data_IF_943235996351
#
_entry.id   IF_943235996351
#
_cell.length_a   1.000
_cell.length_b   1.000
_cell.length_c   1.000
_cell.angle_alpha   90.00
_cell.angle_beta   90.00
_cell.angle_gamma   90.00
#
_symmetry.space_group_name_H-M   'P 1'
#
loop_
_entity.id
_entity.type
_entity.pdbx_description
1 polymer ?
#
# COMPACT_ATOMS: atom_id res chain seq x y z
N UNK A 1 -22.59 6.17 -12.13
CA UNK A 1 -21.68 7.82 -12.94
C UNK A 1 -20.23 7.92 -13.12
N UNK A 2 -19.61 7.10 -12.35
CA UNK A 2 -18.00 6.95 -12.01
C UNK A 2 -17.38 6.04 -12.73
N UNK A 3 -16.16 6.55 -12.83
CA UNK A 3 -15.54 5.74 -14.16
C UNK A 3 -15.23 6.17 -15.59
N UNK A 4 -16.19 7.12 -16.09
CA UNK A 4 -15.95 7.00 -17.81
C UNK A 4 -15.52 8.44 -17.47
N UNK A 5 -15.83 8.99 -16.63
CA UNK A 5 -14.96 10.55 -17.27
C UNK A 5 -13.76 11.00 -16.95
N UNK A 6 -12.79 10.11 -16.68
CA UNK A 6 -11.60 10.38 -16.25
C UNK A 6 -11.00 10.04 -17.87
N UNK A 7 -11.45 9.72 -18.91
CA UNK A 7 -10.88 9.36 -19.94
C UNK A 7 -10.97 10.21 -21.29
N UNK A 8 -11.49 11.39 -20.59
CA UNK A 8 -12.15 12.56 -21.60
C UNK A 8 -11.53 13.48 -21.03
N UNK A 9 -10.16 13.67 -20.42
CA UNK A 9 -9.42 14.94 -20.61
C UNK A 9 -7.75 14.86 -20.99
N UNK A 10 -7.27 15.09 -22.18
CA UNK A 10 -6.28 15.40 -22.08
C UNK A 10 -5.26 15.68 -21.47
N UNK A 11 -5.01 14.93 -20.72
CA UNK A 11 -3.32 15.36 -20.03
C UNK A 11 -2.39 14.45 -20.16
N UNK A 12 -1.10 14.89 -21.08
CA UNK A 12 -0.66 14.53 -21.69
C UNK A 12 0.52 13.60 -21.05
N UNK A 13 0.32 13.39 -19.44
CA UNK A 13 1.07 12.06 -19.11
C UNK A 13 0.18 10.93 -18.42
N UNK A 14 -1.17 10.54 -18.93
CA UNK A 14 -1.74 9.50 -18.75
C UNK A 14 -1.43 8.50 -19.61
N UNK A 15 -1.13 9.07 -20.68
CA UNK A 15 -0.99 8.36 -21.85
C UNK A 15 0.65 7.80 -21.68
N UNK A 16 1.45 8.08 -21.02
CA UNK A 16 3.01 7.50 -20.72
C UNK A 16 3.28 6.60 -19.40
N UNK A 17 2.45 6.88 -19.07
CA UNK A 17 1.80 5.56 -17.50
C UNK A 17 1.66 4.47 -18.08
N UNK A 18 0.74 4.54 -19.03
CA UNK A 18 -0.07 3.48 -19.50
C UNK A 18 0.99 2.53 -20.30
N UNK A 19 1.51 3.58 -21.09
CA UNK A 19 2.67 2.69 -22.00
C UNK A 19 3.48 1.69 -21.51
N UNK A 20 4.08 1.46 -19.86
CA UNK A 20 4.31 0.31 -19.48
C UNK A 20 3.67 -0.23 -18.45
N UNK A 21 2.53 0.25 -18.28
CA UNK A 21 1.46 -0.71 -17.43
C UNK A 21 0.43 -1.37 -18.08
N UNK A 22 0.11 -0.96 -19.39
CA UNK A 22 -0.79 -1.15 -20.50
C UNK A 22 -0.36 -2.93 -20.47
N UNK A 23 0.83 -3.27 -21.43
CA UNK A 23 1.23 -4.52 -21.82
C UNK A 23 0.32 -5.42 -20.23
N UNK A 24 1.23 -5.19 -18.88
CA UNK A 24 1.29 -6.19 -17.59
C UNK A 24 0.06 -5.93 -17.32
N UNK A 25 -1.11 -4.55 -17.35
CA UNK A 25 -2.43 -4.42 -16.69
C UNK A 25 -3.53 -4.67 -17.49
N UNK A 26 -3.17 -5.17 -19.04
CA UNK A 26 -4.35 -5.73 -19.82
C UNK A 26 -4.39 -7.05 -19.90
N UNK A 27 -3.53 -7.81 -19.32
CA UNK A 27 -3.54 -9.64 -18.75
C UNK A 27 -4.00 -9.82 -17.60
N UNK A 28 -3.75 -9.25 -16.70
CA UNK A 28 -4.16 -9.22 -15.39
C UNK A 28 -5.60 -9.44 -15.02
N UNK A 29 -6.65 -9.28 -16.10
CA UNK A 29 -7.82 -8.45 -16.06
C UNK A 29 -8.86 -9.00 -17.09
N UNK A 30 -9.58 -10.52 -16.94
CA UNK A 30 -10.35 -10.89 -17.66
C UNK A 30 -11.63 -10.59 -17.15
N UNK A 31 -12.35 -9.39 -15.73
CA UNK A 31 -13.21 -10.09 -15.30
C UNK A 31 -13.98 -8.54 -14.92
N UNK A 32 -12.96 -7.27 -15.76
CA UNK A 32 -13.50 -6.03 -15.50
C UNK A 32 -13.79 -5.34 -17.22
N UNK A 33 -14.63 -5.93 -18.34
CA UNK A 33 -15.61 -6.07 -19.33
C UNK A 33 -16.47 -6.72 -19.80
N UNK A 34 -17.99 -6.51 -19.32
CA UNK A 34 -18.72 -5.82 -20.56
C UNK A 34 -19.24 -4.49 -19.93
N UNK A 35 -19.90 -4.27 -21.11
CA UNK A 35 -20.51 -2.92 -20.92
C UNK A 35 -20.64 -1.58 -21.54
N UNK A 36 -19.80 -1.46 -22.88
CA UNK A 36 -20.16 -0.87 -23.93
C UNK A 36 -21.50 -1.22 -24.48
N UNK A 37 -22.91 -1.17 -23.95
CA UNK A 37 -24.16 -1.32 -24.69
C UNK A 37 -25.41 -0.65 -24.37
N UNK A 38 -25.99 0.08 -24.57
CA UNK A 38 -26.98 1.31 -24.62
C UNK A 38 -28.35 0.56 -23.94
N UNK A 39 -29.32 0.88 -22.82
CA UNK A 39 -30.49 1.11 -22.62
C UNK A 39 -31.16 0.00 -22.40
N UNK A 40 -31.68 0.51 -21.24
CA UNK A 40 -33.29 0.33 -20.34
C UNK A 40 -33.65 -0.07 -18.98
N UNK A 41 -34.41 0.92 -18.77
CA UNK A 41 -34.69 1.57 -17.16
C UNK A 41 -35.19 -0.03 -16.66
N UNK A 42 -35.11 0.23 -15.36
CA UNK A 42 -36.19 0.16 -13.80
C UNK A 42 -35.23 0.50 -12.69
N UNK A 43 -36.50 0.78 -11.92
CA UNK A 43 -36.12 1.73 -10.83
C UNK A 43 -36.58 0.94 -9.35
N UNK A 44 -36.02 1.10 -8.41
CA UNK A 44 -36.52 0.86 -7.09
C UNK A 44 -35.84 -0.16 -6.23
N UNK A 45 -36.20 0.33 -4.75
CA UNK A 45 -35.62 1.45 -3.70
C UNK A 45 -34.73 1.12 -2.53
N UNK A 46 -34.43 2.27 -1.98
CA UNK A 46 -34.29 2.49 -0.69
C UNK A 46 -33.01 1.15 0.20
N UNK A 47 -32.51 1.85 0.54
CA UNK A 47 -31.71 2.21 2.51
C UNK A 47 -30.61 3.14 2.46
N UNK A 48 -31.34 4.51 3.29
CA UNK A 48 -30.38 5.50 3.72
C UNK A 48 -30.05 4.90 4.95
N UNK A 49 -28.90 4.67 5.05
CA UNK A 49 -28.13 4.78 6.55
C UNK A 49 -27.60 5.85 6.73
N UNK A 50 -28.05 6.99 7.47
CA UNK A 50 -27.64 7.59 8.47
C UNK A 50 -26.72 7.10 9.23
N UNK A 51 -25.47 6.85 9.68
CA UNK A 51 -24.57 6.66 10.84
C UNK A 51 -23.94 7.40 11.07
N UNK A 52 -24.46 8.40 12.22
CA UNK A 52 -23.26 9.04 12.62
C UNK A 52 -22.53 8.07 13.64
N UNK A 53 -21.04 8.13 12.43
CA UNK A 53 -20.22 7.67 13.78
C UNK A 53 -19.94 7.55 15.31
N UNK A 54 -20.26 6.76 16.11
CA UNK A 54 -19.97 6.51 17.75
C UNK A 54 -19.05 5.76 17.39
N UNK A 55 -18.00 6.19 18.09
CA UNK A 55 -16.78 5.68 18.53
C UNK A 55 -17.09 4.79 19.79
N UNK A 56 -17.81 3.45 19.35
CA UNK A 56 -17.43 2.77 21.00
C UNK A 56 -16.47 2.16 21.01
N UNK A 57 -16.00 2.30 22.26
CA UNK A 57 -14.85 1.73 22.95
C UNK A 57 -14.24 -0.33 22.55
N UNK A 58 -13.35 -0.20 21.49
CA UNK A 58 -12.98 -1.69 21.87
C UNK A 58 -12.61 -2.01 23.13
N UNK A 59 -12.81 -3.26 23.42
CA UNK A 59 -13.05 -3.55 24.95
C UNK A 59 -11.10 -3.65 24.59
N UNK A 60 -10.45 -3.49 26.19
CA UNK A 60 -8.80 -3.59 25.94
C UNK A 60 -8.31 -4.89 26.14
N UNK A 61 -7.65 -5.05 24.71
CA UNK A 61 -6.82 -6.83 25.21
C UNK A 61 -6.00 -6.60 26.79
N UNK A 62 -6.36 -7.70 27.55
CA UNK A 62 -5.77 -8.00 28.75
C UNK A 62 -4.28 -8.05 28.45
N UNK A 63 -3.42 -7.38 28.84
CA UNK A 63 -2.03 -8.00 28.80
C UNK A 63 -1.18 -8.63 29.47
N UNK A 64 -1.46 -8.78 30.61
CA UNK A 64 -1.02 -10.21 31.54
C UNK A 64 -0.70 -11.43 30.52
N UNK A 65 -1.57 -11.43 29.69
CA UNK A 65 -1.18 -12.72 28.72
C UNK A 65 -0.59 -13.09 27.50
N UNK A 66 0.03 -11.86 27.35
CA UNK A 66 1.35 -12.21 26.19
C UNK A 66 2.38 -11.82 26.93
N UNK A 67 3.51 -13.05 26.30
CA UNK A 67 5.12 -12.86 26.17
C UNK A 67 5.40 -12.25 25.40
N UNK A 68 6.60 -11.60 25.78
CA UNK A 68 7.87 -10.88 24.45
C UNK A 68 8.37 -12.40 24.24
N UNK A 69 8.26 -12.72 22.71
CA UNK A 69 8.89 -13.38 22.41
C UNK A 69 10.55 -12.55 21.96
N UNK A 70 12.00 -12.95 22.34
CA UNK A 70 12.92 -12.08 22.22
C UNK A 70 13.25 -12.04 20.99
N UNK A 71 12.74 -11.25 19.93
CA UNK A 71 13.11 -11.40 18.46
C UNK A 71 12.58 -9.80 18.22
N UNK A 72 13.33 -8.88 17.45
CA UNK A 72 12.75 -7.61 16.96
C UNK A 72 12.35 -7.71 15.98
N UNK A 73 11.50 -7.62 15.06
CA UNK A 73 10.52 -8.22 13.34
C UNK A 73 11.05 -6.98 12.78
N UNK A 74 11.95 -5.85 13.06
CA UNK A 74 12.31 -5.11 12.52
C UNK A 74 14.14 -4.02 12.52
N UNK A 75 14.33 -3.96 11.68
CA UNK A 75 15.82 -2.93 11.85
C UNK A 75 15.79 -1.56 12.78
N UNK A 76 17.04 -1.14 13.42
CA UNK A 76 16.77 0.04 14.31
C UNK A 76 16.31 1.02 13.73
N UNK A 77 16.19 1.30 12.61
CA UNK A 77 16.02 2.48 12.61
C UNK A 77 13.94 2.50 12.36
N UNK A 78 13.29 1.21 12.29
CA UNK A 78 11.70 1.43 11.62
C UNK A 78 11.62 1.30 13.26
N UNK A 79 9.75 1.70 13.96
CA UNK A 79 9.15 1.56 15.03
C UNK A 79 8.94 0.11 15.26
N UNK A 80 10.13 -0.91 17.00
CA UNK A 80 10.28 -1.60 17.49
C UNK A 80 8.84 -2.36 17.01
N UNK A 81 8.96 -3.65 16.32
CA UNK A 81 8.11 -4.53 16.22
C UNK A 81 8.70 -5.77 16.79
N UNK A 82 7.72 -6.20 17.72
CA UNK A 82 8.07 -7.37 18.51
C UNK A 82 7.37 -8.51 18.39
N UNK A 83 7.21 -9.99 18.22
CA UNK A 83 6.53 -11.31 18.26
C UNK A 83 5.54 -11.00 19.86
N UNK A 84 4.39 -11.13 20.24
CA UNK A 84 3.96 -11.58 21.11
C UNK A 84 2.66 -12.66 21.02
N UNK A 85 3.39 -13.22 21.82
CA UNK A 85 2.98 -14.91 21.94
C UNK A 85 1.35 -14.77 23.10
N UNK A 86 0.23 -14.60 22.81
CA UNK A 86 -0.73 -15.54 24.26
C UNK A 86 -0.60 -16.60 24.97
N UNK A 87 0.32 -16.34 26.55
CA UNK A 87 -0.02 -17.89 27.28
C UNK A 87 -0.71 -18.87 27.51
N UNK A 88 -2.37 -18.27 26.85
CA UNK A 88 -3.71 -19.17 27.27
C UNK A 88 -3.68 -20.27 25.42
N UNK A 89 -3.77 -19.12 24.46
CA UNK A 89 -4.75 -19.62 23.04
C UNK A 89 -3.33 -19.81 22.58
N UNK A 90 -1.71 -19.55 22.30
CA UNK A 90 -0.81 -19.47 21.73
C UNK A 90 -0.78 -18.77 20.01
N UNK A 91 -2.18 -17.77 20.31
CA UNK A 91 -1.96 -16.92 19.22
C UNK A 91 -0.96 -16.23 19.62
N UNK A 92 -0.31 -15.91 17.90
CA UNK A 92 0.77 -14.89 17.66
C UNK A 92 0.30 -13.81 17.13
N UNK A 93 0.78 -12.57 17.71
CA UNK A 93 0.14 -11.17 17.13
C UNK A 93 1.73 -10.66 16.94
N UNK A 94 1.76 -9.09 16.12
CA UNK A 94 2.62 -8.25 15.72
C UNK A 94 2.46 -7.09 17.27
N UNK A 95 3.65 -6.81 17.74
CA UNK A 95 3.39 -5.32 18.57
C UNK A 95 4.45 -4.07 18.48
N UNK A 96 3.40 -3.50 17.81
CA UNK A 96 4.52 -2.32 16.93
C UNK A 96 4.43 -1.52 18.18
N UNK A 97 6.09 -0.96 18.61
CA UNK A 97 5.58 0.11 20.29
C UNK A 97 6.40 1.24 19.93
N UNK A 98 5.86 2.43 19.65
CA UNK A 98 6.54 3.61 19.32
C UNK A 98 6.32 4.59 20.93
N UNK A 99 7.57 4.72 21.11
CA UNK A 99 8.16 6.20 22.15
C UNK A 99 7.46 7.33 21.41
N UNK A 100 6.38 7.53 22.16
CA UNK A 100 6.16 9.32 21.77
C UNK A 100 6.76 10.51 22.50
N UNK A 101 8.00 10.33 22.79
CA UNK A 101 8.62 11.18 22.95
C UNK A 101 9.79 11.62 21.93
N UNK A 102 9.85 10.42 21.75
CA UNK A 102 10.97 10.40 20.05
C UNK A 102 11.39 11.75 19.71
N UNK A 103 9.89 12.62 18.93
CA UNK A 103 9.72 13.65 18.29
C UNK A 103 8.09 14.13 18.83
N UNK A 104 8.37 16.03 18.52
CA UNK A 104 7.36 16.46 19.14
C UNK A 104 6.00 16.28 18.19
N UNK A 105 5.59 15.88 16.69
CA UNK A 105 4.82 14.70 16.25
C UNK A 105 4.15 13.83 16.27
N UNK A 106 5.05 13.18 17.05
CA UNK A 106 4.95 11.79 17.17
C UNK A 106 3.14 11.40 17.83
N UNK A 107 2.51 11.74 18.83
CA UNK A 107 1.43 12.18 19.27
C UNK A 107 0.31 12.27 18.42
N UNK A 108 0.58 13.32 17.33
CA UNK A 108 -0.97 12.90 16.15
C UNK A 108 -0.34 12.24 15.53
N UNK A 109 0.93 12.02 14.92
CA UNK A 109 1.11 10.80 13.90
C UNK A 109 0.45 9.89 14.18
N UNK A 110 0.84 8.97 15.00
CA UNK A 110 0.15 8.03 16.02
C UNK A 110 -0.95 7.63 16.15
N UNK A 111 -2.08 8.83 16.85
CA UNK A 111 -3.16 9.01 16.52
C UNK A 111 -4.13 8.64 15.15
N UNK A 112 -3.01 9.28 14.35
CA UNK A 112 -4.05 9.24 13.18
C UNK A 112 -3.46 7.58 12.63
N UNK A 113 -2.34 7.09 12.57
CA UNK A 113 -2.53 6.29 12.21
C UNK A 113 -3.13 5.25 12.68
N UNK A 114 -3.34 4.86 14.49
CA UNK A 114 -4.40 4.70 14.88
C UNK A 114 -5.63 4.64 14.11
N UNK A 115 -6.40 5.90 14.17
CA UNK A 115 -7.96 6.27 13.10
C UNK A 115 -7.53 5.33 12.12
N UNK A 116 -6.77 5.43 10.96
CA UNK A 116 -6.64 5.06 9.79
C UNK A 116 -6.63 3.36 10.12
N UNK A 117 -5.94 2.80 11.46
CA UNK A 117 -6.11 1.17 11.10
C UNK A 117 -7.39 0.52 12.07
N UNK A 118 -8.43 1.33 12.80
CA UNK A 118 -9.17 1.20 13.19
C UNK A 118 -10.54 1.36 11.95
N UNK A 119 -9.82 1.67 10.71
CA UNK A 119 -11.25 1.62 9.63
C UNK A 119 -10.92 0.83 8.43
N UNK A 120 -10.24 -0.22 9.03
CA UNK A 120 -9.49 -1.34 7.80
C UNK A 120 -9.82 -2.52 8.27
N UNK A 121 -10.34 -3.02 7.36
CA UNK A 121 -10.98 -4.89 7.00
C UNK A 121 -10.77 -5.25 6.01
N UNK A 122 -9.63 -6.05 5.37
CA UNK A 122 -9.85 -6.12 4.38
C UNK A 122 -8.85 -7.90 3.87
N UNK A 123 -8.44 -8.86 3.48
CA UNK A 123 -7.80 -9.76 3.20
C UNK A 123 -6.13 -9.49 3.23
N UNK A 124 -5.86 -8.92 2.11
CA UNK A 124 -4.63 -8.49 1.94
C UNK A 124 -4.14 -7.12 2.69
N UNK A 125 -4.81 -6.39 3.74
CA UNK A 125 -4.38 -5.51 4.84
C UNK A 125 -3.82 -6.23 6.03
N UNK A 126 -3.06 -5.91 6.78
CA UNK A 126 -2.54 -6.21 7.83
C UNK A 126 -3.72 -5.97 9.30
N UNK A 127 -4.45 -6.93 9.98
CA UNK A 127 -5.39 -7.01 10.79
C UNK A 127 -4.62 -5.59 11.64
N UNK A 128 -6.07 -4.76 12.66
CA UNK A 128 -5.67 -4.18 14.17
C UNK A 128 -6.33 -4.81 14.93
N UNK A 129 -5.81 -5.52 15.83
CA UNK A 129 -6.59 -6.66 16.61
C UNK A 129 -7.11 -4.85 17.86
N UNK A 130 -6.09 -4.11 18.27
CA UNK A 130 -6.30 -2.92 19.12
C UNK A 130 -5.15 -2.19 19.15
N UNK A 131 -4.98 -0.82 20.23
CA UNK A 131 -4.37 -0.33 21.15
C UNK A 131 -4.25 -0.05 22.09
N UNK A 132 -2.70 -0.20 23.11
CA UNK A 132 -3.22 0.15 24.65
C UNK A 132 -1.95 1.36 24.63
N UNK A 133 -1.73 2.26 25.64
CA UNK A 133 -0.86 3.44 25.85
C UNK A 133 -0.50 3.09 27.35
N UNK A 134 0.73 3.23 27.80
CA UNK A 134 1.45 3.44 28.69
C UNK A 134 2.52 4.31 29.36
N UNK A 135 2.31 5.19 29.64
CA UNK A 135 3.25 6.27 29.84
C UNK A 135 2.94 6.85 28.70
N UNK A 136 4.63 7.22 28.04
CA UNK A 136 4.31 7.62 27.19
C UNK A 136 4.79 6.63 26.00
N UNK A 137 4.65 5.22 26.21
CA UNK A 137 4.80 4.28 24.99
C UNK A 137 3.47 3.86 24.45
N UNK A 138 3.49 4.24 23.06
CA UNK A 138 2.43 3.40 22.56
C UNK A 138 2.32 2.26 21.97
N UNK A 139 1.37 1.27 22.37
CA UNK A 139 1.81 -0.16 21.49
C UNK A 139 0.48 -0.14 20.67
N UNK A 140 0.78 -0.66 19.75
CA UNK A 140 -0.59 -1.54 18.31
C UNK A 140 -0.02 -2.68 18.11
N UNK A 141 -1.32 -3.88 18.34
CA UNK A 141 -1.13 -4.77 18.29
C UNK A 141 -2.09 -5.15 16.80
N UNK A 142 -1.35 -6.14 15.98
CA UNK A 142 -1.56 -5.92 14.84
C UNK A 142 -1.37 -7.14 14.14
N UNK A 143 -1.89 -7.65 13.34
CA UNK A 143 -1.68 -9.76 12.41
C UNK A 143 -0.48 -9.92 12.57
N UNK A 144 0.12 -10.66 13.10
CA UNK A 144 1.16 -11.24 12.93
C UNK A 144 1.77 -12.07 11.50
N UNK A 145 2.22 -11.71 10.14
CA UNK A 145 2.36 -12.13 9.21
C UNK A 145 4.01 -13.20 9.27
N UNK A 146 3.33 -14.47 9.36
CA UNK A 146 5.05 -15.86 9.75
C UNK A 146 5.65 -15.95 8.45
N UNK A 147 5.43 -15.03 7.15
CA UNK A 147 5.68 -15.27 6.04
C UNK A 147 6.87 -14.29 5.63
N UNK A 148 7.10 -13.32 6.85
CA UNK A 148 8.24 -12.50 6.78
C UNK A 148 7.72 -11.00 5.55
N UNK A 149 8.59 -10.38 5.04
CA UNK A 149 8.77 -9.15 3.89
C UNK A 149 8.55 -9.51 2.87
N UNK A 150 7.32 -9.48 1.60
CA UNK A 150 7.68 -9.79 0.51
C UNK A 150 9.37 -9.08 -0.21
N UNK A 151 10.20 -7.94 0.46
CA UNK A 151 11.44 -7.94 0.51
C UNK A 151 12.76 -9.16 0.14
N UNK A 152 12.50 -10.10 1.28
CA UNK A 152 13.19 -11.00 1.17
C UNK A 152 13.10 -12.30 0.62
N UNK A 153 11.55 -12.03 -0.20
CA UNK A 153 11.40 -13.00 -1.27
C UNK A 153 12.18 -12.51 -2.76
N UNK A 154 11.92 -11.11 -2.55
CA UNK A 154 12.85 -10.88 -4.10
C UNK A 154 14.12 -11.77 -3.75
N UNK A 155 14.69 -12.11 -5.26
CA UNK A 155 16.23 -12.41 -5.57
C UNK A 155 17.03 -10.78 -5.85
N UNK A 156 17.42 -10.30 -5.37
CA UNK A 156 18.89 -9.75 -6.13
C UNK A 156 19.78 -9.75 -7.80
N UNK A 157 18.81 -8.74 -8.01
CA UNK A 157 19.46 -8.74 -9.40
C UNK A 157 19.15 -9.82 -10.56
N UNK A 158 18.06 -10.91 -10.07
CA UNK A 158 17.01 -11.72 -10.62
C UNK A 158 15.57 -11.76 -10.50
N UNK A 159 15.46 -11.16 -8.74
CA UNK A 159 13.45 -11.01 -8.83
C UNK A 159 13.24 -12.73 -8.39
N UNK A 160 11.72 -12.84 -8.64
CA UNK A 160 11.53 -14.12 -8.80
C UNK A 160 10.11 -14.33 -9.72
N UNK A 161 9.89 -15.87 -9.48
CA UNK A 161 9.35 -16.58 -10.78
C UNK A 161 8.31 -15.36 -11.25
N UNK A 162 7.68 -15.27 -12.96
CA UNK A 162 6.42 -14.61 -13.01
C UNK A 162 5.22 -14.78 -12.76
N UNK A 163 4.76 -16.10 -12.43
CA UNK A 163 3.26 -16.48 -11.82
C UNK A 163 3.32 -16.01 -10.51
N UNK A 164 4.50 -15.72 -9.84
CA UNK A 164 4.36 -16.02 -8.46
C UNK A 164 4.53 -14.07 -8.37
N UNK A 165 5.13 -13.45 -9.09
CA UNK A 165 5.14 -11.99 -9.05
C UNK A 165 3.46 -11.32 -9.44
N UNK A 166 2.79 -12.52 -10.58
CA UNK A 166 1.65 -11.91 -11.30
C UNK A 166 0.42 -11.83 -9.89
N UNK A 167 1.05 -12.88 -9.19
CA UNK A 167 -0.49 -13.38 -7.82
C UNK A 167 0.06 -12.15 -6.73
N UNK A 168 1.05 -11.68 -6.41
CA UNK A 168 1.14 -10.96 -5.36
C UNK A 168 0.62 -9.54 -5.63
N UNK A 169 0.99 -9.29 -7.36
CA UNK A 169 0.56 -7.95 -7.51
C UNK A 169 -1.04 -8.00 -7.90
N UNK A 170 -1.88 -8.92 -8.19
CA UNK A 170 -3.10 -8.81 -8.01
C UNK A 170 -3.76 -8.80 -6.79
N UNK A 171 -2.71 -9.66 -5.29
CA UNK A 171 -3.29 -9.17 -4.46
C UNK A 171 -2.88 -7.25 -3.57
N UNK A 172 -1.95 -6.96 -4.06
CA UNK A 172 -1.19 -5.85 -3.99
C UNK A 172 -2.68 -4.89 -4.40
N UNK A 173 -2.90 -5.05 -5.99
CA UNK A 173 -3.96 -4.27 -6.44
C UNK A 173 -5.35 -4.50 -5.56
N UNK A 174 -5.39 -5.25 -5.25
CA UNK A 174 -6.86 -5.48 -4.29
C UNK A 174 -7.11 -5.27 -3.12
N UNK A 175 -5.85 -4.68 -2.60
CA UNK A 175 -6.04 -4.28 -0.98
C UNK A 175 -5.75 -3.03 -1.82
N UNK A 176 -5.02 -2.30 -2.42
CA UNK A 176 -4.99 -0.73 -3.14
C UNK A 176 -6.63 -0.19 -3.55
N UNK A 177 -6.99 -1.02 -4.15
CA UNK A 177 -8.16 -0.65 -4.77
C UNK A 177 -9.22 -0.47 -3.43
N UNK A 178 -9.18 -1.35 -2.47
CA UNK A 178 -9.55 -1.46 -0.90
C UNK A 178 -9.44 0.44 -0.77
N UNK A 179 -8.10 0.20 0.16
CA UNK A 179 -7.58 1.65 0.22
C UNK A 179 -8.56 3.02 -0.33
N UNK A 180 -8.55 2.66 -1.76
CA UNK A 180 -8.61 3.92 -2.16
C UNK A 180 -10.34 4.32 -2.47
N UNK A 181 -11.03 2.98 -2.22
CA UNK A 181 -12.25 2.78 -2.05
C UNK A 181 -13.21 3.55 -0.67
N UNK A 182 -12.62 3.67 0.18
CA UNK A 182 -12.98 3.85 1.80
C UNK A 182 -12.03 5.65 1.78
N UNK A 183 -11.21 6.12 0.92
CA UNK A 183 -10.74 6.89 0.38
C UNK A 183 -8.97 7.46 1.48
N UNK A 184 -8.77 6.24 1.44
CA UNK A 184 -7.08 6.40 2.09
C UNK A 184 -5.84 6.10 0.96
N UNK A 185 -5.16 6.89 0.74
CA UNK A 185 -3.82 6.75 0.43
C UNK A 185 -2.60 5.89 1.24
N UNK A 186 -1.76 5.13 0.68
CA UNK A 186 -0.78 4.69 1.55
C UNK A 186 0.56 5.43 1.50
N UNK A 187 0.86 5.82 0.82
CA UNK A 187 1.86 6.77 0.22
C UNK A 187 3.61 6.23 0.58
N UNK A 188 3.68 5.12 0.86
CA UNK A 188 5.23 3.94 0.92
C UNK A 188 4.60 2.75 0.59
N UNK A 189 4.09 2.41 -0.35
CA UNK A 189 4.06 1.27 -0.68
C UNK A 189 5.63 0.46 -1.49
N UNK A 190 5.96 -0.44 -0.39
CA UNK A 190 7.18 -1.08 -1.47
C UNK A 190 7.53 -2.28 -0.47
N UNK A 191 8.08 -3.18 -0.88
CA UNK A 191 8.11 -4.70 -0.35
C UNK A 191 8.79 -4.70 0.99
N UNK A 192 9.00 -4.27 1.59
CA UNK A 192 9.04 -3.76 3.15
C UNK A 192 7.92 -3.71 4.18
N UNK A 193 6.70 -3.75 3.11
CA UNK A 193 5.94 -2.32 3.53
C UNK A 193 4.51 -3.64 3.30
N UNK A 194 4.95 -4.51 2.55
CA UNK A 194 4.06 -5.67 1.76
C UNK A 194 4.50 -7.08 2.47
N UNK A 195 3.85 -7.57 3.96
CA UNK A 195 4.27 -9.01 4.60
C UNK A 195 3.69 -9.79 4.09
N UNK A 196 3.92 -11.21 4.54
CA UNK A 196 3.11 -12.38 3.41
C UNK A 196 2.97 -13.29 5.04
N UNK A 197 1.19 -13.61 5.06
CA UNK A 197 0.85 -14.54 5.95
C UNK A 197 1.58 -16.34 6.08
N UNK A 198 0.80 -16.72 6.66
CA UNK A 198 1.51 -18.36 6.59
C UNK A 198 0.99 -19.24 5.70
N UNK A 199 0.51 -18.60 4.09
CA UNK A 199 0.06 -19.28 3.18
C UNK A 199 0.65 -18.66 1.64
N UNK A 200 1.58 -17.62 2.43
CA UNK A 200 1.72 -16.11 1.01
C UNK A 200 0.50 -15.79 0.49
N UNK A 201 -0.57 -15.02 1.67
CA UNK A 201 -1.01 -14.23 0.94
C UNK A 201 -0.38 -12.86 1.56
N UNK A 202 -0.27 -11.79 0.83
CA UNK A 202 0.22 -10.50 0.98
C UNK A 202 -0.69 -9.57 1.38
N UNK A 203 0.18 -8.97 2.46
CA UNK A 203 -0.80 -8.34 3.49
C UNK A 203 0.22 -6.56 3.37
N UNK A 204 -0.65 -5.60 2.80
CA UNK A 204 -0.26 -4.39 3.18
C UNK A 204 -0.28 -3.95 4.67
N UNK A 205 1.35 -2.95 4.84
CA UNK A 205 1.42 -2.98 6.59
C UNK A 205 2.14 -1.58 6.55
N UNK A 206 2.07 -1.14 7.77
CA UNK A 206 2.42 0.29 7.97
C UNK A 206 1.72 1.42 7.55
N UNK A 207 0.75 1.73 8.23
CA UNK A 207 -0.01 3.17 7.85
C UNK A 207 0.43 4.29 8.68
N UNK A 208 1.61 4.13 8.83
CA UNK A 208 2.19 5.42 9.60
C UNK A 208 2.05 6.88 8.58
N UNK A 209 2.54 6.72 7.54
CA UNK A 209 2.76 7.56 6.37
C UNK A 209 1.22 7.89 5.43
N UNK A 210 0.14 6.82 6.17
CA UNK A 210 -1.07 6.88 5.44
C UNK A 210 -2.10 8.18 5.48
N UNK A 211 -2.90 8.55 4.92
CA UNK A 211 -3.65 9.83 4.81
C UNK A 211 -5.27 9.33 4.23
N UNK A 212 -6.26 10.24 4.84
CA UNK A 212 -7.60 10.32 4.22
C UNK A 212 -7.53 11.22 3.06
N UNK A 213 -7.44 10.77 1.58
CA UNK A 213 -7.77 12.25 0.42
C UNK A 213 -9.15 12.35 0.28
N UNK A 214 -9.72 11.24 0.47
CA UNK A 214 -11.46 11.29 0.07
C UNK A 214 -12.27 11.16 1.48
N UNK A 215 -13.05 12.32 1.53
CA UNK A 215 -14.52 12.26 2.85
C UNK A 215 -15.40 12.97 2.24
N UNK A 216 -16.60 12.30 2.38
CA UNK A 216 -18.00 12.81 1.90
C UNK A 216 -18.14 13.33 0.40
N UNK A 217 -17.34 12.20 -0.66
CA UNK A 217 -17.16 12.21 -2.03
C UNK A 217 -16.47 13.41 -2.95
N UNK A 218 -15.85 14.03 -1.71
CA UNK A 218 -15.15 14.92 -2.20
C UNK A 218 -13.78 14.56 -2.13
N UNK A 219 -12.58 14.87 -2.88
CA UNK A 219 -11.48 14.11 -3.44
C UNK A 219 -10.63 15.54 -2.85
N UNK A 220 -9.84 15.48 -2.08
CA UNK A 220 -8.40 16.68 -1.82
C UNK A 220 -7.11 16.51 -2.60
N UNK A 221 -6.40 17.02 -2.64
CA UNK A 221 -5.20 17.19 -3.52
C UNK A 221 -4.52 17.21 -2.05
N UNK A 222 -3.36 16.73 -2.09
CA UNK A 222 -2.10 16.24 -1.55
C UNK A 222 -0.59 17.04 -1.79
N UNK A 223 -0.24 17.73 -0.33
CA UNK A 223 1.15 18.43 -0.56
C UNK A 223 2.15 18.17 -0.01
N UNK A 224 1.82 17.57 1.28
CA UNK A 224 3.30 16.49 2.19
C UNK A 224 3.90 15.90 1.00
N UNK A 225 5.22 16.38 1.01
CA UNK A 225 6.26 15.18 0.31
C UNK A 225 6.39 13.90 1.25
N UNK A 226 6.49 12.94 0.82
CA UNK A 226 6.87 11.73 1.72
C UNK A 226 6.77 10.40 1.09
N UNK A 227 7.74 9.57 1.64
CA UNK A 227 7.45 8.26 0.87
C UNK A 227 9.41 7.84 0.40
N UNK A 228 9.05 6.04 0.06
CA UNK A 228 10.92 6.25 -0.26
C UNK A 228 11.23 6.59 -1.30
N UNK A 229 12.45 6.74 -1.77
CA UNK A 229 12.76 8.08 -3.42
C UNK A 229 12.61 7.09 -4.58
N UNK A 230 12.98 5.87 -4.54
CA UNK A 230 12.54 5.06 -5.89
C UNK A 230 11.57 4.61 -6.05
N UNK A 231 10.49 4.62 -5.16
CA UNK A 231 9.12 4.63 -5.13
C UNK A 231 8.03 5.38 -4.81
N UNK A 232 8.35 6.68 -4.99
CA UNK A 232 7.53 8.26 -4.86
C UNK A 232 7.50 8.78 -6.56
N UNK A 233 6.18 8.76 -7.02
CA UNK A 233 6.04 9.47 -7.95
C UNK A 233 6.50 10.72 -8.57
N UNK A 234 6.70 10.90 -9.91
CA UNK A 234 7.45 11.72 -10.53
C UNK A 234 6.44 13.48 -10.14
N UNK A 235 5.55 13.30 -10.19
CA UNK A 235 4.55 14.61 -9.35
C UNK A 235 4.80 15.17 -7.97
N UNK A 236 5.19 13.78 -7.36
CA UNK A 236 5.30 13.98 -5.98
C UNK A 236 7.06 15.45 -5.52
N UNK A 237 7.72 15.25 -7.28
CA UNK A 237 9.19 16.26 -7.03
C UNK A 237 8.89 17.35 -7.80
N UNK A 238 7.79 18.00 -8.54
CA UNK A 238 7.49 18.56 -9.53
C UNK A 238 6.53 19.34 -8.89
N UNK A 239 5.32 18.98 -8.17
CA UNK A 239 3.87 19.61 -7.95
C UNK A 239 3.94 20.08 -6.76
N UNK A 240 3.20 21.43 -6.73
CA UNK A 240 3.33 21.81 -5.52
C UNK A 240 1.26 20.94 -4.61
N UNK A 241 0.74 20.38 -5.73
CA UNK A 241 -0.48 19.40 -5.44
C UNK A 241 -0.05 18.85 -6.28
N UNK A 242 -0.57 17.40 -5.87
CA UNK A 242 -1.04 16.12 -6.49
C UNK A 242 -2.17 15.72 -6.06
N UNK A 243 -2.40 14.16 -7.18
CA UNK A 243 -3.62 13.55 -6.58
C UNK A 243 -2.82 12.17 -5.85
N UNK A 244 -3.87 11.74 -5.01
CA UNK A 244 -3.32 10.67 -4.00
C UNK A 244 -3.26 8.95 -5.37
N UNK A 245 -4.12 8.75 -5.57
CA UNK A 245 -4.27 7.44 -6.27
C UNK A 245 -3.11 7.06 -7.15
N UNK A 246 -2.65 8.08 -8.03
CA UNK A 246 -1.87 8.07 -8.74
C UNK A 246 -0.66 7.62 -8.60
N UNK A 247 -0.09 8.32 -7.16
CA UNK A 247 0.61 8.02 -6.29
C UNK A 247 1.15 6.67 -6.18
N UNK A 248 -0.03 6.23 -5.32
CA UNK A 248 0.46 4.70 -5.02
C UNK A 248 0.16 3.43 -6.15
N UNK A 249 -0.63 4.14 -7.11
CA UNK A 249 -0.39 3.41 -8.61
C UNK A 249 0.98 3.56 -9.34
N UNK A 250 1.52 4.60 -9.17
CA UNK A 250 3.24 4.44 -9.31
C UNK A 250 3.77 3.49 -8.53
N UNK A 251 3.88 3.79 -6.97
CA UNK A 251 4.71 2.85 -6.05
C UNK A 251 4.27 1.47 -6.74
N UNK A 252 3.05 0.64 -7.15
CA UNK A 252 2.58 0.28 -7.30
C UNK A 252 3.98 -1.06 -8.64
N UNK A 253 4.05 0.05 -9.59
CA UNK A 253 4.20 -0.47 -10.90
C UNK A 253 6.02 -0.62 -10.73
N UNK A 254 6.59 0.49 -9.77
CA UNK A 254 8.27 0.18 -8.83
C UNK A 254 8.29 -1.48 -8.28
N UNK A 255 7.27 -1.40 -7.55
CA UNK A 255 6.71 -2.86 -6.98
C UNK A 255 7.15 -4.31 -7.42
N UNK A 256 6.47 -3.65 -8.90
CA UNK A 256 6.45 -4.78 -9.65
C UNK A 256 7.68 -5.23 -10.31
N UNK A 257 8.32 -4.33 -10.59
CA UNK A 257 9.57 -3.92 -11.47
C UNK A 257 10.79 -4.77 -10.80
N UNK A 258 10.55 -4.32 -9.27
CA UNK A 258 11.37 -5.38 -8.05
C UNK A 258 11.40 -6.21 -7.86
N UNK A 259 9.96 -7.18 -8.32
CA UNK A 259 9.25 -8.41 -8.13
C UNK A 259 9.88 -8.99 -9.29
N UNK A 260 10.19 -8.61 -10.60
CA UNK A 260 10.33 -9.33 -12.14
C UNK A 260 11.85 -8.92 -12.49
N UNK A 261 12.70 -7.92 -11.88
CA UNK A 261 14.04 -7.70 -12.24
C UNK A 261 15.02 -7.77 -10.87
N UNK A 262 14.28 -7.59 -9.83
CA UNK A 262 15.58 -8.23 -8.51
C UNK A 262 16.57 -7.20 -8.15
N UNK A 263 16.24 -5.90 -9.10
CA UNK A 263 17.00 -4.37 -8.61
C UNK A 263 15.71 -3.68 -9.06
N UNK A 264 15.91 -1.92 -8.29
CA UNK A 264 14.87 -0.58 -8.60
C UNK A 264 15.30 -0.03 -10.18
N UNK A 265 14.72 0.50 -10.89
CA UNK A 265 14.34 1.23 -11.72
C UNK A 265 15.75 2.56 -12.01
N UNK A 266 15.23 2.91 -10.92
CA UNK A 266 16.47 4.75 -11.06
C UNK A 266 16.30 4.53 -8.85
N UNK A 267 17.01 5.97 -8.43
CA UNK A 267 17.31 6.55 -7.59
C UNK A 267 15.81 7.61 -7.18
N UNK A 268 15.77 7.96 -7.99
CA UNK A 268 14.72 8.56 -7.82
C UNK A 268 14.22 9.10 -9.30
N UNK A 269 12.36 9.42 -9.33
CA UNK A 269 12.57 9.83 -10.98
C UNK A 269 12.06 11.39 -11.20
N UNK A 270 13.37 11.84 -11.50
CA UNK A 270 14.14 13.04 -11.75
C UNK A 270 14.49 13.41 -12.95
N UNK A 271 14.11 14.56 -13.93
CA UNK A 271 15.37 14.60 -15.37
C UNK A 271 17.34 14.40 -14.64
N UNK A 272 17.44 14.30 -13.66
CA UNK A 272 18.93 14.61 -13.07
C UNK A 272 19.26 13.29 -12.72
N UNK A 273 18.25 12.01 -13.28
CA UNK A 273 18.52 10.35 -13.09
C UNK A 273 18.79 10.14 -14.10
N UNK A 274 19.68 9.39 -14.36
CA UNK A 274 20.00 9.28 -15.94
C UNK A 274 19.35 7.86 -16.11
N UNK A 275 18.80 6.67 -15.80
CA UNK A 275 18.12 5.73 -15.87
C UNK A 275 16.79 5.79 -15.91
N UNK A 276 16.48 6.95 -15.20
CA UNK A 276 14.74 7.72 -14.90
C UNK A 276 14.72 8.22 -16.46
N UNK A 277 15.95 9.16 -16.95
CA UNK A 277 16.01 9.60 -18.44
C UNK A 277 15.97 8.47 -19.63
N UNK A 278 16.51 7.32 -19.33
CA UNK A 278 16.57 6.52 -20.43
C UNK A 278 15.34 5.77 -20.82
N UNK A 279 14.72 5.48 -19.45
CA UNK A 279 13.13 5.01 -19.28
C UNK A 279 12.25 6.13 -20.15
N UNK A 280 12.54 7.35 -20.02
CA UNK A 280 11.46 8.03 -20.90
C UNK A 280 11.59 8.27 -22.48
N UNK A 281 12.76 8.01 -22.46
CA UNK A 281 13.48 7.44 -24.00
C UNK A 281 13.14 6.23 -24.66
N UNK A 282 12.27 5.23 -23.70
CA UNK A 282 11.95 3.69 -23.80
C UNK A 282 13.15 3.19 -24.31
N UNK A 283 14.19 3.24 -23.70
CA UNK A 283 15.80 2.52 -23.57
C UNK A 283 15.74 1.01 -22.77
N UNK A 284 14.23 0.21 -22.95
CA UNK A 284 14.03 -0.64 -22.52
C UNK A 284 15.07 -1.98 -22.92
N UNK A 285 16.07 -1.80 -23.47
CA UNK A 285 17.26 -2.77 -23.90
C UNK A 285 18.10 -2.68 -22.61
N UNK A 286 18.34 -1.77 -21.80
CA UNK A 286 18.84 -1.06 -20.74
C UNK A 286 18.22 -2.03 -19.45
N UNK A 287 18.84 -2.10 -18.28
CA UNK A 287 18.38 -2.69 -16.76
C UNK A 287 17.60 -1.63 -16.55
N UNK A 288 16.18 -2.13 -15.70
CA UNK A 288 15.82 -3.47 -15.73
C UNK A 288 15.10 -4.12 -16.53
N UNK A 289 14.91 -3.36 -17.23
CA UNK A 289 13.78 -3.71 -18.30
C UNK A 289 14.26 -4.82 -19.59
N UNK A 290 15.60 -4.96 -19.54
CA UNK A 290 16.01 -6.18 -20.43
C UNK A 290 15.79 -7.73 -20.22
N UNK A 291 15.54 -8.11 -18.51
CA UNK A 291 15.48 -8.63 -17.82
C UNK A 291 13.69 -9.16 -18.01
N UNK A 292 12.87 -8.22 -18.15
CA UNK A 292 11.34 -8.41 -18.41
C UNK A 292 10.60 -8.88 -19.62
N UNK A 293 10.25 -10.09 -19.46
CA UNK A 293 9.83 -10.50 -20.80
C UNK A 293 8.47 -9.22 -20.88
N UNK A 294 8.64 -9.28 -22.51
CA UNK A 294 7.65 -8.25 -23.55
C UNK A 294 6.40 -9.04 -23.28
N UNK A 295 6.20 -10.04 -23.32
CA UNK A 295 5.36 -11.34 -23.42
C UNK A 295 3.65 -10.88 -22.12
N UNK A 296 2.75 -10.69 -22.59
CA UNK A 296 1.52 -10.32 -21.70
C UNK A 296 1.59 -11.38 -20.55
N UNK A 297 1.59 -11.02 -18.97
CA UNK A 297 1.07 -11.44 -17.47
C UNK A 297 -0.23 -12.32 -17.64
#
# INVERSE_FOLDING_TARGET
LSYAHCLSVPCPLCAHCLTIICPLLVCAMPVVCPLLDYHVLTVCPLLAITHHVHCLPAAPIPWPRFRPAVCPLTPCAHPRVQLAVNRRTEEAVAVKIVDMKRAAECPENIRKEICINKMLNHENVVKFYGHRREGATQYLFLEYCSGGELFDRIEPDVGMPEPEAQRFFQQLIAGVVYLHSIGITHRDLKPENLLLDGRDTLKISDFGLATVFRHGGRERRLTRMCGTLPYVAPELLRSAEFRAEPVDVWACGVVLTAMLAGELPWDQPSDSCQEYCDWKEKKTYLNPWKKIDSAPL
#
